data_IF_544493522182
#
_entry.id   IF_544493522182
#
_cell.length_a   1.000
_cell.length_b   1.000
_cell.length_c   1.000
_cell.angle_alpha   90.00
_cell.angle_beta   90.00
_cell.angle_gamma   90.00
#
_symmetry.space_group_name_H-M   'P 1'
#
loop_
_entity.id
_entity.type
_entity.pdbx_description
1 polymer ?
#
# COMPACT_ATOMS: atom_id res chain seq x y z
N UNK A 1 15.46 10.22 -28.50
CA UNK A 1 16.76 10.21 -27.58
C UNK A 1 16.99 8.32 -27.07
N UNK A 2 18.34 8.19 -27.33
CA UNK A 2 18.53 7.02 -27.58
C UNK A 2 18.55 6.35 -25.80
N UNK A 3 18.10 5.36 -25.87
CA UNK A 3 17.49 4.31 -24.60
C UNK A 3 18.61 2.88 -24.50
N UNK A 4 18.75 2.28 -23.79
CA UNK A 4 19.63 0.59 -23.87
C UNK A 4 18.71 -0.04 -23.08
N UNK A 5 18.53 -1.26 -23.22
CA UNK A 5 17.57 -2.38 -22.65
C UNK A 5 18.59 -3.51 -22.50
N UNK A 6 18.07 -4.39 -21.55
CA UNK A 6 19.01 -5.78 -21.41
C UNK A 6 18.15 -6.45 -20.90
N UNK A 7 17.51 -7.35 -21.63
CA UNK A 7 16.85 -8.89 -21.35
C UNK A 7 18.27 -10.12 -21.58
N UNK A 8 17.52 -10.65 -20.64
CA UNK A 8 18.59 -12.03 -19.96
C UNK A 8 17.94 -13.10 -19.93
N UNK A 9 16.72 -12.86 -20.55
CA UNK A 9 15.61 -14.03 -20.85
C UNK A 9 14.76 -14.10 -22.11
N UNK A 10 14.62 -14.62 -22.80
CA UNK A 10 13.46 -14.60 -23.90
C UNK A 10 12.40 -13.97 -24.16
N UNK A 11 12.00 -14.10 -22.29
CA UNK A 11 10.14 -13.61 -21.98
C UNK A 11 10.68 -12.29 -21.74
N UNK A 12 11.89 -11.94 -21.16
CA UNK A 12 12.15 -10.11 -21.20
C UNK A 12 11.82 -9.94 -22.05
N UNK A 13 12.65 -10.59 -23.58
CA UNK A 13 12.52 -9.90 -24.95
C UNK A 13 11.26 -9.94 -25.59
N UNK A 14 10.54 -10.93 -25.24
CA UNK A 14 9.33 -10.78 -25.84
C UNK A 14 8.17 -9.91 -25.41
N UNK A 15 8.43 -9.33 -23.83
CA UNK A 15 7.19 -8.62 -23.08
C UNK A 15 8.04 -7.28 -24.00
N UNK A 16 9.58 -6.94 -24.07
CA UNK A 16 9.48 -6.06 -24.22
C UNK A 16 9.31 -5.67 -26.04
N UNK A 17 9.60 -6.46 -26.92
CA UNK A 17 9.01 -6.33 -28.28
C UNK A 17 7.27 -6.00 -28.23
N UNK A 18 6.73 -6.47 -27.20
CA UNK A 18 5.52 -6.09 -27.41
C UNK A 18 4.81 -4.26 -26.80
N UNK A 19 5.67 -4.85 -25.98
CA UNK A 19 5.72 -3.21 -25.09
C UNK A 19 6.11 -1.78 -26.20
N UNK A 20 7.02 -1.95 -26.63
CA UNK A 20 7.54 -0.82 -28.11
C UNK A 20 6.73 -1.37 -29.29
N UNK A 21 5.59 -2.44 -29.54
CA UNK A 21 5.28 -2.07 -30.82
C UNK A 21 6.27 -3.04 -31.88
N UNK A 22 7.67 -3.36 -31.47
CA UNK A 22 8.26 -3.84 -32.41
C UNK A 22 8.41 -5.34 -33.54
N UNK A 23 7.56 -4.77 -34.79
CA UNK A 23 7.47 -5.88 -35.76
C UNK A 23 8.46 -6.74 -36.22
N UNK A 24 9.32 -6.85 -35.83
CA UNK A 24 10.74 -7.84 -36.27
C UNK A 24 11.83 -7.67 -35.61
N UNK A 25 12.60 -8.71 -35.11
CA UNK A 25 13.72 -9.06 -34.44
C UNK A 25 14.59 -10.13 -35.12
N UNK A 26 15.97 -9.70 -35.35
CA UNK A 26 16.74 -10.34 -36.01
C UNK A 26 17.76 -11.07 -34.94
N UNK A 27 17.35 -12.49 -34.88
CA UNK A 27 18.50 -13.35 -33.82
C UNK A 27 18.79 -12.76 -32.39
N UNK A 28 17.74 -13.28 -31.66
CA UNK A 28 17.86 -13.10 -29.77
C UNK A 28 19.15 -13.63 -29.43
N UNK A 29 20.24 -12.52 -29.10
CA UNK A 29 21.48 -13.08 -28.05
C UNK A 29 21.72 -12.89 -26.75
N UNK A 30 22.34 -13.60 -26.08
CA UNK A 30 22.10 -13.28 -24.54
C UNK A 30 23.21 -12.48 -24.35
N UNK A 31 23.15 -11.15 -25.47
CA UNK A 31 24.08 -9.97 -25.23
C UNK A 31 23.25 -8.63 -24.80
N UNK A 32 23.23 -7.62 -24.54
CA UNK A 32 23.07 -6.65 -24.37
C UNK A 32 22.66 -5.49 -25.50
N UNK A 33 21.34 -5.45 -26.03
CA UNK A 33 20.86 -4.67 -27.81
C UNK A 33 20.56 -3.60 -27.26
N UNK A 34 20.78 -2.82 -28.09
CA UNK A 34 20.77 -1.17 -28.33
C UNK A 34 19.26 -1.18 -29.27
N UNK A 35 17.92 -0.92 -28.61
CA UNK A 35 16.84 0.17 -29.53
C UNK A 35 17.46 1.35 -29.63
N UNK A 36 17.10 1.74 -30.65
CA UNK A 36 16.83 3.48 -31.13
C UNK A 36 15.94 3.82 -31.43
N UNK A 37 15.59 4.96 -31.01
CA UNK A 37 14.07 5.89 -31.64
C UNK A 37 14.36 6.88 -32.16
N UNK A 38 14.92 6.81 -33.63
CA UNK A 38 14.63 8.20 -34.46
C UNK A 38 13.59 8.71 -34.23
N UNK A 39 13.85 9.81 -34.25
CA UNK A 39 12.39 11.07 -33.72
C UNK A 39 12.51 12.01 -34.92
N UNK A 40 13.08 11.85 -36.26
CA UNK A 40 13.00 13.18 -36.96
C UNK A 40 12.41 13.39 -38.18
N UNK A 41 12.22 12.03 -38.50
CA UNK A 41 10.93 12.03 -40.13
C UNK A 41 9.55 11.70 -39.88
N UNK A 42 8.57 13.02 -39.70
CA UNK A 42 7.19 12.84 -39.25
C UNK A 42 6.49 12.52 -40.38
N UNK A 43 6.80 11.63 -41.31
CA UNK A 43 5.98 11.59 -42.39
C UNK A 43 6.75 9.55 -43.00
N UNK A 44 7.03 8.73 -41.70
CA UNK A 44 7.22 7.16 -42.17
C UNK A 44 7.23 6.56 -40.80
N UNK A 45 6.74 5.25 -41.06
CA UNK A 45 6.23 4.69 -39.95
C UNK A 45 7.35 4.20 -38.94
N UNK A 46 6.97 3.71 -37.49
CA UNK A 46 7.90 3.88 -36.61
C UNK A 46 8.85 2.65 -36.65
N UNK A 47 10.12 3.32 -37.70
CA UNK A 47 11.48 1.94 -37.21
C UNK A 47 12.08 1.90 -36.22
N UNK A 48 11.63 0.78 -35.36
CA UNK A 48 12.44 0.62 -34.49
C UNK A 48 13.52 -0.45 -34.90
N UNK A 49 15.00 0.06 -34.57
CA UNK A 49 15.93 -0.93 -34.82
C UNK A 49 16.64 -1.73 -34.20
N UNK A 50 17.03 -2.98 -34.13
CA UNK A 50 18.13 -3.54 -32.71
C UNK A 50 19.14 -3.53 -33.44
N UNK A 51 20.56 -2.61 -32.84
CA UNK A 51 22.27 -2.61 -32.95
C UNK A 51 22.25 -3.79 -32.03
N UNK A 52 24.02 -4.06 -32.00
CA UNK A 52 24.18 -5.00 -31.41
C UNK A 52 25.73 -4.20 -30.54
N UNK A 53 26.08 -3.39 -29.97
CA UNK A 53 27.08 -2.48 -29.99
C UNK A 53 27.78 -2.67 -28.57
N UNK A 54 29.08 -2.07 -28.08
CA UNK A 54 30.10 -2.47 -26.70
C UNK A 54 28.84 -0.88 -26.17
N UNK A 55 28.90 -1.84 -24.78
CA UNK A 55 28.33 -1.57 -23.71
C UNK A 55 29.26 -0.30 -23.22
N UNK A 56 30.28 -0.27 -23.10
CA UNK A 56 31.17 0.40 -22.29
C UNK A 56 30.88 1.89 -21.50
N UNK A 57 29.73 2.57 -21.67
CA UNK A 57 29.42 3.74 -21.49
C UNK A 57 28.38 4.68 -21.37
N UNK A 58 27.04 3.52 -21.42
CA UNK A 58 26.03 4.03 -21.56
C UNK A 58 24.89 3.43 -20.85
N UNK A 59 24.10 4.03 -20.07
CA UNK A 59 23.21 3.58 -19.29
C UNK A 59 21.80 2.95 -19.69
N UNK A 60 21.85 1.57 -18.77
CA UNK A 60 21.36 0.32 -19.30
C UNK A 60 20.02 0.17 -18.54
N UNK A 61 18.87 0.20 -19.01
CA UNK A 61 17.89 0.11 -18.44
C UNK A 61 17.68 -1.78 -18.15
N UNK A 62 17.54 -2.42 -17.04
CA UNK A 62 17.46 -3.55 -16.75
C UNK A 62 15.60 -4.17 -17.39
N UNK A 63 15.58 -4.89 -18.46
CA UNK A 63 13.81 -5.66 -18.62
C UNK A 63 13.28 -6.14 -17.56
N UNK A 64 13.90 -6.51 -16.59
CA UNK A 64 13.71 -6.93 -15.27
C UNK A 64 12.71 -6.15 -14.29
N UNK A 65 13.76 -5.20 -14.20
CA UNK A 65 12.95 -4.25 -13.21
C UNK A 65 12.01 -3.47 -14.08
N UNK A 66 11.33 -3.23 -15.22
CA UNK A 66 10.36 -2.76 -15.99
C UNK A 66 9.18 -3.90 -15.53
N UNK A 67 10.08 -5.12 -15.74
CA UNK A 67 8.64 -6.49 -15.61
C UNK A 67 8.26 -6.33 -13.96
N UNK A 68 9.06 -5.91 -13.21
CA UNK A 68 9.01 -5.89 -11.77
C UNK A 68 7.88 -4.93 -11.62
N UNK A 69 8.06 -3.92 -12.31
CA UNK A 69 7.41 -2.19 -11.90
C UNK A 69 6.21 -2.69 -12.70
N UNK A 70 6.12 -3.31 -13.92
CA UNK A 70 4.56 -3.32 -14.57
C UNK A 70 3.72 -4.23 -13.88
N UNK A 71 4.30 -5.55 -13.48
CA UNK A 71 3.88 -6.28 -12.40
C UNK A 71 3.16 -5.97 -11.16
N UNK A 72 4.01 -5.07 -10.23
CA UNK A 72 3.43 -4.22 -9.43
C UNK A 72 2.40 -3.36 -9.89
N UNK A 73 2.27 -2.62 -10.78
CA UNK A 73 1.09 -1.95 -11.46
C UNK A 73 0.25 -3.23 -11.47
N UNK A 74 0.03 -3.30 -11.98
CA UNK A 74 -0.89 -5.19 -12.32
C UNK A 74 -1.62 -5.93 -11.24
N UNK A 75 -0.79 -6.02 -9.99
CA UNK A 75 -0.63 -6.50 -8.81
C UNK A 75 -1.69 -5.21 -8.18
N UNK A 76 -1.92 -4.43 -8.27
CA UNK A 76 -2.94 -3.40 -7.73
C UNK A 76 -4.78 -3.24 -8.66
N UNK A 77 -4.45 -4.20 -9.27
CA UNK A 77 -6.23 -4.48 -10.08
C UNK A 77 -6.37 -5.79 -10.11
N UNK A 78 -7.79 -5.47 -10.23
CA UNK A 78 -8.53 -6.69 -10.63
C UNK A 78 -9.02 -6.66 -11.77
N UNK A 79 -8.88 -7.40 -13.03
CA UNK A 79 -9.05 -7.38 -14.22
C UNK A 79 -10.38 -8.63 -14.25
N UNK A 80 -11.47 -7.82 -15.05
CA UNK A 80 -12.66 -8.41 -14.95
C UNK A 80 -12.75 -8.58 -16.53
N UNK A 81 -12.51 -10.04 -17.09
CA UNK A 81 -12.57 -9.96 -18.68
C UNK A 81 -14.03 -10.21 -19.18
N UNK A 82 -14.43 -10.60 -20.45
CA UNK A 82 -15.46 -11.13 -21.84
C UNK A 82 -16.73 -11.37 -20.66
N UNK A 83 -16.88 -12.59 -20.52
CA UNK A 83 -17.70 -13.46 -20.18
C UNK A 83 -18.20 -12.90 -18.98
N UNK A 84 -17.36 -12.46 -18.17
CA UNK A 84 -17.18 -12.04 -16.29
C UNK A 84 -18.22 -10.88 -16.60
N UNK A 85 -17.92 -9.87 -17.55
CA UNK A 85 -18.32 -9.05 -17.61
C UNK A 85 -19.98 -8.63 -17.69
N UNK A 86 -20.46 -9.68 -18.39
CA UNK A 86 -21.71 -9.72 -18.69
C UNK A 86 -22.50 -10.31 -17.34
N UNK A 87 -21.95 -11.00 -16.37
CA UNK A 87 -22.62 -11.17 -14.91
C UNK A 87 -22.64 -10.09 -14.09
N UNK A 88 -21.95 -8.84 -14.15
CA UNK A 88 -21.70 -7.70 -13.78
C UNK A 88 -22.94 -6.39 -13.77
N UNK A 89 -23.85 -7.00 -12.84
CA UNK A 89 -25.36 -5.60 -12.30
C UNK A 89 -24.60 -4.32 -12.31
N UNK A 90 -25.81 -3.41 -13.20
CA UNK A 90 -25.23 -2.37 -13.28
C UNK A 90 -26.59 -1.03 -12.83
N UNK A 91 -26.75 -1.17 -11.70
CA UNK A 91 -27.77 -0.31 -11.16
C UNK A 91 -28.00 1.26 -11.28
N UNK A 92 -28.14 1.10 -12.96
CA UNK A 92 -28.06 2.72 -13.26
C UNK A 92 -29.93 3.16 -13.49
N UNK A 93 -30.34 3.61 -13.63
CA UNK A 93 -31.52 3.87 -13.62
C UNK A 93 -31.93 4.88 -15.39
N UNK A 94 -30.97 4.75 -16.15
CA UNK A 94 -30.65 4.60 -17.54
C UNK A 94 -30.60 3.43 -18.09
N UNK A 95 -31.14 3.21 -19.06
CA UNK A 95 -31.21 1.67 -19.74
C UNK A 95 -29.78 1.92 -21.21
N UNK A 96 -28.93 2.30 -20.45
CA UNK A 96 -27.38 2.45 -21.44
C UNK A 96 -25.98 2.77 -20.41
N UNK A 97 -25.37 1.56 -20.69
CA UNK A 97 -23.90 1.73 -19.95
C UNK A 97 -23.41 3.29 -20.76
N UNK A 98 -23.23 4.27 -19.71
CA UNK A 98 -22.90 5.14 -19.87
C UNK A 98 -21.36 5.18 -18.58
N UNK A 99 -20.26 5.40 -19.49
CA UNK A 99 -19.09 5.37 -18.86
C UNK A 99 -19.09 7.13 -18.40
N UNK A 100 -18.62 7.75 -17.19
CA UNK A 100 -18.52 8.80 -17.15
C UNK A 100 -17.07 8.98 -16.63
N UNK A 101 -16.12 10.09 -17.77
CA UNK A 101 -14.92 10.49 -18.09
C UNK A 101 -14.48 11.33 -17.38
N UNK A 102 -13.35 11.62 -17.04
CA UNK A 102 -13.40 12.98 -16.46
C UNK A 102 -12.00 13.77 -17.79
N UNK A 103 -12.28 14.98 -18.18
CA UNK A 103 -11.27 15.50 -19.15
C UNK A 103 -9.81 15.78 -18.04
N UNK A 104 -9.05 16.35 -18.68
CA UNK A 104 -7.94 17.49 -18.15
C UNK A 104 -8.00 18.14 -17.14
N UNK A 105 -9.30 18.88 -16.98
CA UNK A 105 -9.77 20.16 -17.11
C UNK A 105 -11.32 19.84 -15.71
N UNK A 106 -11.48 18.50 -15.38
CA UNK A 106 -12.33 17.86 -13.97
C UNK A 106 -13.54 17.73 -14.92
N UNK A 107 -13.57 18.27 -16.38
CA UNK A 107 -15.56 18.22 -16.82
C UNK A 107 -15.65 16.50 -16.63
N UNK A 108 -17.23 16.51 -16.65
CA UNK A 108 -17.63 15.60 -16.48
C UNK A 108 -18.40 14.76 -18.10
N UNK A 109 -18.14 13.59 -18.53
CA UNK A 109 -18.48 13.63 -20.15
C UNK A 109 -19.12 12.18 -19.54
N UNK A 110 -20.55 12.10 -20.57
CA UNK A 110 -20.82 10.69 -20.64
C UNK A 110 -20.77 9.87 -21.77
N UNK A 111 -20.12 9.65 -22.43
CA UNK A 111 -20.14 8.62 -24.11
C UNK A 111 -20.67 7.50 -24.15
N UNK A 112 -22.07 7.12 -24.48
CA UNK A 112 -22.35 5.59 -25.13
C UNK A 112 -21.28 5.01 -25.98
N UNK A 113 -20.96 4.14 -25.30
CA UNK A 113 -19.91 2.73 -25.80
C UNK A 113 -20.55 1.58 -25.57
N UNK A 114 -19.79 1.04 -26.50
CA UNK A 114 -20.08 -0.88 -26.13
C UNK A 114 -19.05 -1.16 -24.80
N UNK A 115 -19.53 -1.84 -24.14
CA UNK A 115 -18.60 -2.69 -23.42
C UNK A 115 -16.94 -2.98 -24.17
N UNK A 116 -16.34 -2.74 -22.60
CA UNK A 116 -14.81 -2.83 -23.17
C UNK A 116 -14.38 -4.26 -23.26
N UNK A 117 -13.60 -4.51 -24.02
CA UNK A 117 -13.32 -6.53 -23.73
C UNK A 117 -12.90 -6.48 -22.06
N UNK A 118 -12.57 -6.11 -21.20
CA UNK A 118 -12.26 -6.10 -19.77
C UNK A 118 -12.41 -4.39 -19.15
N UNK A 119 -12.37 -4.94 -17.91
CA UNK A 119 -12.18 -3.68 -16.78
C UNK A 119 -11.84 -3.99 -15.54
N UNK A 120 -10.54 -3.31 -15.86
CA UNK A 120 -9.26 -3.56 -14.60
C UNK A 120 -10.16 -2.39 -13.30
N UNK A 121 -10.16 -2.89 -12.38
CA UNK A 121 -10.68 -2.09 -11.04
C UNK A 121 -9.78 -1.64 -10.23
N UNK A 122 -9.26 -0.93 -9.79
CA UNK A 122 -8.05 -1.05 -8.34
C UNK A 122 -8.59 -1.96 -7.40
N UNK A 123 -7.55 -2.57 -6.63
CA UNK A 123 -7.67 -3.43 -5.48
C UNK A 123 -8.20 -2.67 -4.70
N UNK A 124 -8.07 -1.31 -4.42
CA UNK A 124 -8.02 -0.20 -3.19
C UNK A 124 -9.60 -0.13 -2.35
N UNK A 125 -10.41 0.04 -3.48
CA UNK A 125 -11.90 0.34 -3.36
C UNK A 125 -12.98 -1.16 -3.38
N UNK A 126 -12.19 -2.22 -3.81
CA UNK A 126 -12.14 -3.70 -3.85
C UNK A 126 -12.54 -4.48 -2.05
N UNK A 127 -11.24 -4.01 -2.07
CA UNK A 127 -10.60 -4.53 -1.01
C UNK A 127 -9.94 -3.46 0.50
N UNK A 128 -10.89 -2.77 0.82
CA UNK A 128 -10.47 -2.24 1.96
C UNK A 128 -9.44 -2.54 3.07
N UNK A 129 -8.46 -1.64 3.52
CA UNK A 129 -7.47 -2.47 3.94
C UNK A 129 -8.24 -2.16 5.84
N UNK A 130 -7.58 -3.27 5.86
CA UNK A 130 -8.24 -3.95 7.51
C UNK A 130 -6.79 -3.29 8.72
N UNK A 131 -7.09 -2.26 9.46
CA UNK A 131 -6.83 -1.49 10.34
C UNK A 131 -6.37 -1.94 11.64
N UNK A 132 -5.13 -2.34 11.50
CA UNK A 132 -5.03 -2.53 13.37
C UNK A 132 -3.57 -1.92 13.36
N UNK A 133 -4.01 -1.90 15.37
CA UNK A 133 -3.18 -1.53 15.94
C UNK A 133 -1.76 -2.45 16.06
N UNK A 134 -0.80 -2.07 16.39
CA UNK A 134 0.51 -2.50 16.74
C UNK A 134 -0.05 -3.92 17.71
N UNK A 135 -0.35 -3.33 18.47
CA UNK A 135 -0.88 -5.06 19.68
C UNK A 135 -1.68 -5.84 19.07
N UNK A 136 -2.81 -5.45 18.28
CA UNK A 136 -3.49 -6.05 17.23
C UNK A 136 -2.78 -6.64 16.44
N UNK A 137 -2.15 -6.40 15.69
CA UNK A 137 -0.67 -7.14 14.44
C UNK A 137 -0.23 -7.92 15.31
N UNK A 138 0.63 -8.03 16.59
CA UNK A 138 1.50 -8.89 16.66
C UNK A 138 0.41 -10.17 17.40
N UNK A 139 -0.85 -9.98 17.86
CA UNK A 139 -1.84 -10.95 18.22
C UNK A 139 -2.57 -11.89 17.34
N UNK A 140 -2.28 -10.80 15.94
CA UNK A 140 -2.41 -11.77 14.65
C UNK A 140 -1.50 -12.25 14.32
N UNK A 141 -0.19 -11.96 14.04
CA UNK A 141 1.42 -12.33 13.81
C UNK A 141 1.64 -14.28 14.26
N UNK A 142 1.30 -13.80 15.64
CA UNK A 142 1.60 -15.38 16.29
C UNK A 142 0.47 -16.04 16.16
N UNK A 143 -1.10 -16.08 15.96
CA UNK A 143 -2.11 -16.77 15.41
C UNK A 143 -2.08 -17.44 14.20
N UNK A 144 -1.63 -16.31 13.30
CA UNK A 144 -1.27 -16.88 11.99
C UNK A 144 -0.13 -17.77 11.66
N UNK A 145 0.54 -18.32 12.36
CA UNK A 145 1.66 -18.68 12.54
C UNK A 145 1.56 -20.08 13.11
N UNK A 146 0.73 -20.61 14.12
CA UNK A 146 0.59 -21.26 14.81
C UNK A 146 -0.83 -22.27 14.94
N UNK A 147 -1.52 -21.31 14.04
CA UNK A 147 -2.95 -22.51 14.13
C UNK A 147 -3.98 -22.18 12.98
N UNK A 148 -4.87 -22.13 12.60
CA UNK A 148 -5.61 -22.25 11.44
C UNK A 148 -6.63 -20.89 11.65
N UNK A 149 -7.76 -20.22 10.66
CA UNK A 149 -8.40 -19.08 11.01
C UNK A 149 -9.55 -19.90 12.22
N UNK A 150 -10.17 -21.04 12.06
CA UNK A 150 -11.23 -21.78 13.45
C UNK A 150 -10.75 -21.63 14.28
N UNK A 151 -9.44 -22.35 14.37
CA UNK A 151 -8.64 -22.22 15.82
C UNK A 151 -8.06 -20.90 16.61
N UNK A 152 -8.00 -19.81 15.58
CA UNK A 152 -7.50 -18.41 15.93
C UNK A 152 -8.91 -17.49 16.74
N UNK A 153 -9.88 -17.86 15.73
CA UNK A 153 -11.22 -17.26 16.24
C UNK A 153 -11.73 -17.92 17.56
N UNK A 154 -11.15 -19.29 18.30
CA UNK A 154 -11.42 -19.76 19.52
C UNK A 154 -10.62 -19.04 20.28
N UNK A 155 -9.67 -18.74 20.36
CA UNK A 155 -8.14 -18.86 20.66
C UNK A 155 -7.91 -17.59 20.87
N UNK A 156 -8.51 -16.10 20.53
CA UNK A 156 -9.12 -14.64 20.86
C UNK A 156 -9.48 -14.90 21.84
N UNK A 157 -10.70 -15.12 22.41
CA UNK A 157 -11.24 -14.89 23.16
C UNK A 157 -10.36 -15.63 24.49
N UNK A 158 -9.58 -16.28 24.68
CA UNK A 158 -8.68 -16.78 26.06
C UNK A 158 -6.93 -16.21 26.22
N UNK A 159 -6.72 -15.20 25.01
CA UNK A 159 -5.49 -15.39 25.21
C UNK A 159 -4.85 -14.12 24.27
N UNK A 160 -5.36 -13.03 23.41
CA UNK A 160 -5.42 -11.71 22.38
C UNK A 160 -6.19 -10.88 23.00
N UNK A 161 -5.86 -10.32 24.02
CA UNK A 161 -6.47 -8.99 24.79
C UNK A 161 -7.09 -8.04 23.58
N UNK A 162 -5.98 -7.84 22.53
CA UNK A 162 -6.27 -6.33 21.68
C UNK A 162 -7.08 -6.73 20.81
N UNK A 163 -7.05 -7.94 20.56
CA UNK A 163 -7.62 -8.41 19.37
C UNK A 163 -9.29 -9.27 19.83
N UNK A 164 -9.16 -9.30 21.23
CA UNK A 164 -10.59 -9.72 21.70
C UNK A 164 -11.24 -8.57 22.08
N UNK A 165 -10.94 -7.08 21.87
CA UNK A 165 -11.47 -5.94 22.49
C UNK A 165 -12.19 -5.97 21.43
N UNK A 166 -11.22 -5.81 20.03
CA UNK A 166 -11.48 -5.38 18.30
C UNK A 166 -12.68 -5.71 17.89
N UNK A 167 -12.95 -7.45 18.34
CA UNK A 167 -13.41 -8.25 17.69
C UNK A 167 -15.36 -8.36 18.76
N UNK A 168 -14.65 -8.64 20.08
CA UNK A 168 -15.97 -8.74 20.82
C UNK A 168 -16.31 -7.71 21.67
N UNK A 169 -15.34 -7.02 22.05
CA UNK A 169 -15.91 -5.72 23.16
C UNK A 169 -17.12 -4.43 22.51
N UNK A 170 -16.49 -4.53 20.96
CA UNK A 170 -17.38 -3.24 20.62
C UNK A 170 -19.18 -3.83 19.97
N UNK A 171 -19.78 -3.52 20.78
CA UNK A 171 -21.03 -3.72 20.38
C UNK A 171 -22.23 -4.77 21.09
N UNK A 172 -23.15 -5.03 21.49
CA UNK A 172 -24.39 -5.98 21.83
C UNK A 172 -24.25 -7.56 20.96
N UNK A 173 -24.05 -8.94 21.50
CA UNK A 173 -23.89 -9.62 20.14
C UNK A 173 -24.04 -9.69 18.86
N UNK A 174 -22.68 -9.35 18.20
CA UNK A 174 -22.46 -10.00 16.97
C UNK A 174 -22.87 -8.73 15.80
N UNK A 175 -21.41 -8.19 15.92
CA UNK A 175 -21.04 -7.33 14.93
C UNK A 175 -20.32 -8.11 13.78
N UNK A 176 -20.30 -9.11 12.71
CA UNK A 176 -20.23 -10.00 11.93
C UNK A 176 -18.92 -9.24 11.35
N UNK A 177 -19.35 -7.93 11.13
CA UNK A 177 -18.07 -7.14 10.23
C UNK A 177 -16.68 -7.19 10.99
N UNK A 178 -16.57 -7.15 12.39
CA UNK A 178 -14.67 -7.12 12.50
C UNK A 178 -14.38 -8.80 12.49
N UNK A 179 -15.48 -9.91 12.57
CA UNK A 179 -15.02 -11.04 12.17
C UNK A 179 -14.62 -11.26 10.85
N UNK A 180 -15.40 -10.75 9.94
CA UNK A 180 -15.20 -10.52 8.68
C UNK A 180 -14.33 -10.19 7.61
N UNK A 181 -14.04 -9.16 8.77
CA UNK A 181 -12.59 -8.09 8.34
C UNK A 181 -11.51 -8.80 9.04
N UNK A 182 -10.85 -9.74 9.93
CA UNK A 182 -10.38 -10.29 10.58
C UNK A 182 -10.23 -11.55 10.12
N UNK A 183 -11.08 -12.28 9.28
CA UNK A 183 -11.00 -13.52 7.98
C UNK A 183 -10.55 -12.77 6.57
N UNK A 184 -10.77 -11.62 6.68
CA UNK A 184 -10.53 -11.32 5.16
C UNK A 184 -8.59 -10.80 5.22
N UNK A 185 -8.21 -10.28 6.33
CA UNK A 185 -6.90 -10.07 6.45
C UNK A 185 -6.41 -11.56 6.90
N UNK A 186 -6.83 -12.28 7.25
CA UNK A 186 -6.20 -13.90 7.35
C UNK A 186 -5.83 -14.13 5.98
N UNK A 187 -6.80 -14.18 5.20
CA UNK A 187 -6.91 -14.76 3.75
C UNK A 187 -5.74 -13.98 3.16
N UNK A 188 -5.79 -12.66 3.53
CA UNK A 188 -4.72 -11.82 2.70
C UNK A 188 -4.13 -10.87 3.28
N UNK A 189 -2.95 -11.19 4.31
CA UNK A 189 -2.38 -10.52 5.23
C UNK A 189 -1.67 -8.37 4.27
N UNK A 190 -1.52 -9.07 3.03
CA UNK A 190 -1.71 -7.58 2.57
C UNK A 190 -2.90 -6.45 2.99
N UNK A 191 -3.71 -7.02 3.06
CA UNK A 191 -4.82 -5.73 3.45
C UNK A 191 -4.77 -5.10 4.61
N UNK A 192 -3.82 -5.62 5.67
CA UNK A 192 -3.80 -5.15 6.87
C UNK A 192 -2.68 -3.77 7.42
N UNK A 193 -3.27 -2.74 7.26
CA UNK A 193 -2.50 -1.36 7.50
C UNK A 193 -2.49 -1.88 8.86
N UNK A 194 -0.74 -1.11 9.60
CA UNK A 194 -1.25 -1.37 11.25
C UNK A 194 -0.74 0.37 11.37
N UNK A 195 -1.92 1.03 12.42
CA UNK A 195 -2.05 2.16 12.61
C UNK A 195 -0.69 2.43 13.83
N UNK A 196 -0.08 3.54 14.09
CA UNK A 196 0.99 3.62 14.42
C UNK A 196 0.69 4.23 16.10
N UNK A 197 0.57 3.49 17.19
CA UNK A 197 -0.19 3.84 18.92
C UNK A 197 0.29 5.52 18.38
N UNK A 198 -0.84 6.09 19.17
CA UNK A 198 -0.87 7.36 19.74
C UNK A 198 0.14 7.65 20.35
N UNK A 199 0.74 8.54 20.69
CA UNK A 199 2.03 9.48 21.00
C UNK A 199 1.78 10.31 21.89
N UNK A 200 1.99 10.83 23.22
CA UNK A 200 1.90 11.91 23.72
C UNK A 200 2.72 12.72 24.89
N UNK A 201 3.09 14.00 24.84
CA UNK A 201 3.56 14.82 25.55
C UNK A 201 2.93 15.07 26.50
N UNK A 202 4.03 14.82 27.67
CA UNK A 202 3.07 15.24 29.33
C UNK A 202 3.92 16.41 29.94
N UNK A 203 2.77 17.13 30.26
CA UNK A 203 3.31 18.76 31.07
C UNK A 203 3.40 18.10 32.27
N UNK A 204 4.37 19.09 32.85
CA UNK A 204 4.90 19.11 34.12
C UNK A 204 3.79 20.10 34.72
N UNK A 205 3.40 20.15 36.31
CA UNK A 205 2.61 20.72 36.75
C UNK A 205 3.20 22.36 36.88
N UNK A 206 3.36 23.36 36.73
CA UNK A 206 3.55 24.82 36.86
C UNK A 206 4.78 25.00 37.82
N UNK A 207 5.83 25.34 37.79
CA UNK A 207 6.69 26.17 38.29
C UNK A 207 6.18 27.83 37.24
N UNK A 208 6.07 28.73 38.20
CA UNK A 208 5.31 30.05 37.42
C UNK A 208 5.21 30.58 36.47
N UNK A 209 6.59 30.11 35.56
CA UNK A 209 6.79 30.92 34.21
C UNK A 209 6.95 30.06 33.48
N UNK A 210 7.39 28.57 33.00
CA UNK A 210 8.12 28.04 31.98
C UNK A 210 7.00 26.74 31.69
N UNK A 211 6.98 26.52 30.56
CA UNK A 211 5.88 25.15 30.23
C UNK A 211 6.89 23.48 30.06
N UNK A 212 7.18 22.95 30.89
CA UNK A 212 8.02 21.84 30.79
C UNK A 212 7.27 20.78 30.44
N UNK A 213 8.04 19.86 30.06
CA UNK A 213 7.20 18.21 29.77
C UNK A 213 8.17 17.59 29.59
N UNK A 214 7.81 16.26 30.46
CA UNK A 214 8.23 15.08 30.72
C UNK A 214 8.76 14.53 29.27
N UNK A 215 9.87 13.53 29.16
CA UNK A 215 10.46 12.85 27.95
C UNK A 215 11.19 11.83 28.39
N UNK A 216 11.33 11.22 27.61
CA UNK A 216 12.03 9.56 28.07
C UNK A 216 13.59 10.06 27.20
N UNK A 217 14.16 9.58 28.19
CA UNK A 217 15.70 9.63 27.84
C UNK A 217 16.37 8.65 27.03
N UNK A 218 17.43 8.60 26.50
CA UNK A 218 18.33 6.93 26.30
C UNK A 218 18.74 5.99 27.49
N UNK A 219 17.58 4.92 27.45
CA UNK A 219 17.90 3.96 28.59
C UNK A 219 16.34 3.67 29.76
N UNK A 220 15.56 4.69 29.48
CA UNK A 220 14.51 4.81 29.72
C UNK A 220 13.93 5.31 31.43
N UNK A 221 15.12 6.09 30.70
CA UNK A 221 14.78 7.35 32.33
C UNK A 221 14.42 8.64 32.05
N UNK A 222 13.35 8.96 33.02
CA UNK A 222 12.54 10.40 32.90
C UNK A 222 13.09 11.42 32.94
N UNK A 223 12.91 12.36 31.72
CA UNK A 223 13.54 13.80 31.80
C UNK A 223 12.92 14.52 31.91
N UNK A 224 13.22 16.11 31.86
CA UNK A 224 11.92 17.02 31.70
C UNK A 224 12.68 18.32 31.48
N UNK A 225 12.24 18.99 30.44
CA UNK A 225 12.72 19.85 29.35
C UNK A 225 12.07 21.68 29.06
N UNK A 226 12.08 22.59 28.85
CA UNK A 226 11.33 23.60 28.76
C UNK A 226 10.39 23.62 27.57
N UNK A 227 11.18 22.64 26.56
CA UNK A 227 10.06 22.55 25.24
C UNK A 227 9.58 20.74 25.26
N UNK A 228 8.87 20.73 24.71
CA UNK A 228 8.38 19.28 24.34
C UNK A 228 10.01 19.40 23.08
N UNK A 229 10.82 18.03 24.04
CA UNK A 229 11.98 17.92 23.34
C UNK A 229 11.19 16.97 21.95
N UNK A 230 11.41 17.65 20.83
CA UNK A 230 11.73 16.80 19.17
C UNK A 230 10.56 16.23 18.73
N UNK A 231 10.60 16.06 17.74
CA UNK A 231 9.40 15.24 17.25
C UNK A 231 9.97 13.66 17.09
N UNK A 232 10.54 13.46 17.46
CA UNK A 232 11.37 12.08 18.13
C UNK A 232 10.39 11.36 18.68
N UNK A 233 10.06 10.43 17.85
CA UNK A 233 9.10 8.99 18.29
C UNK A 233 9.31 8.63 19.69
N UNK A 234 10.61 8.31 19.60
CA UNK A 234 11.21 7.58 21.22
C UNK A 234 11.77 8.44 21.77
N UNK A 235 10.88 9.79 22.03
CA UNK A 235 11.19 10.66 23.58
C UNK A 235 9.23 10.42 23.87
N UNK A 236 8.52 10.44 23.61
CA UNK A 236 6.79 10.57 23.49
C UNK A 236 6.52 9.36 24.32
N UNK A 237 5.07 9.24 25.38
CA UNK A 237 4.91 8.41 26.31
C UNK A 237 4.09 7.83 24.91
N UNK A 238 3.46 6.30 24.76
CA UNK A 238 2.62 5.39 24.43
C UNK A 238 1.47 5.33 25.89
N UNK A 239 0.07 5.19 25.84
CA UNK A 239 -0.52 4.96 26.93
C UNK A 239 -0.49 3.97 28.04
N UNK A 240 0.07 2.62 27.46
CA UNK A 240 0.77 1.72 28.66
C UNK A 240 1.72 2.40 29.54
N UNK A 241 2.52 3.19 28.45
CA UNK A 241 3.86 4.15 29.29
C UNK A 241 3.04 4.90 30.52
N UNK A 242 2.17 5.52 30.42
CA UNK A 242 1.76 6.32 31.59
C UNK A 242 2.06 5.82 32.67
N UNK A 243 1.53 4.28 33.28
CA UNK A 243 1.37 3.21 34.63
C UNK A 243 2.78 3.14 35.07
N UNK A 244 3.79 2.58 33.59
CA UNK A 244 5.33 2.36 33.92
C UNK A 244 6.03 3.67 34.60
N UNK A 245 5.50 4.69 34.02
CA UNK A 245 6.29 5.65 34.59
C UNK A 245 5.25 7.05 36.03
N UNK A 246 4.62 6.61 36.06
CA UNK A 246 3.66 6.85 36.97
C UNK A 246 2.98 8.16 36.76
N UNK A 247 2.63 8.44 35.07
CA UNK A 247 2.09 9.83 34.49
C UNK A 247 0.66 9.72 34.12
N UNK A 248 -0.07 8.47 34.88
CA UNK A 248 -1.27 7.84 34.38
C UNK A 248 -2.07 8.69 35.49
N UNK A 249 -2.18 9.48 36.92
CA UNK A 249 -2.47 10.15 37.24
C UNK A 249 -3.35 11.94 36.84
N UNK A 250 -4.46 12.41 37.48
CA UNK A 250 -4.97 13.80 36.94
C UNK A 250 -3.87 14.81 37.05
N UNK A 251 -2.89 14.80 37.88
CA UNK A 251 -1.36 16.10 37.64
C UNK A 251 -1.28 16.22 36.99
N UNK A 252 -1.24 15.33 35.92
CA UNK A 252 -0.15 15.44 34.94
C UNK A 252 -1.40 16.26 32.97
N UNK A 253 -0.67 16.96 32.73
CA UNK A 253 -1.89 17.30 31.28
C UNK A 253 -1.09 16.53 30.17
N UNK A 254 -1.94 15.46 29.23
CA UNK A 254 -1.44 14.33 28.67
C UNK A 254 -1.70 15.55 26.62
N UNK A 255 -0.94 15.49 26.13
CA UNK A 255 -1.14 16.70 24.75
C UNK A 255 -0.26 15.32 23.72
N UNK A 256 -1.60 15.01 22.96
CA UNK A 256 -1.76 14.18 22.12
C UNK A 256 -0.76 14.76 20.82
N UNK A 257 -0.09 14.22 20.25
CA UNK A 257 0.93 14.54 19.30
C UNK A 257 0.38 14.03 17.52
N UNK A 258 -0.19 14.89 17.31
CA UNK A 258 -0.66 15.13 15.78
C UNK A 258 0.95 14.82 14.58
N UNK A 259 0.34 13.32 13.98
CA UNK A 259 1.56 13.22 13.26
C UNK A 259 0.90 13.83 11.37
#
# INVERSE_FOLDING_TARGET
MTKYYRGRTQEQWDWLIDKLGIDFMWDVRNEPEIVYYDEEDDDLEEDYGLYIGPTETKEIIEVSELMEDEKMENEDYVTIKDEDLEEVHWETNYGRTSFIYHDKNGEKYAHEQFLPASLSIPKSPLYPKVRMTTAEKAEFDKLDKEMSLYNALTEIQDTCGALYERIYDHTNASTPEFELEFARAWADPSLIEVLPEPRWNVKVYKLEHEEMFYFKQYGGTLGWGAEPDDDDPDCQFTAAEFKQYGLDGDLFEKVEVQE
#
